data_IF_647590896977
#
_entry.id   IF_647590896977
#
_cell.length_a   1.000
_cell.length_b   1.000
_cell.length_c   1.000
_cell.angle_alpha   90.00
_cell.angle_beta   90.00
_cell.angle_gamma   90.00
#
_symmetry.space_group_name_H-M   'P 1'
#
loop_
_entity.id
_entity.type
_entity.pdbx_description
1 polymer ?
#
# COMPACT_ATOMS: atom_id res chain seq x y z
N UNK A 1 -1.46 13.83 9.40
CA UNK A 1 -0.92 12.07 9.15
C UNK A 1 -1.36 11.73 10.81
N UNK A 2 -2.27 10.74 11.26
CA UNK A 2 -2.39 10.23 12.17
C UNK A 2 -2.05 8.63 12.59
N UNK A 3 -0.98 8.56 13.46
CA UNK A 3 -0.80 7.26 13.52
C UNK A 3 -1.58 6.11 14.10
N UNK A 4 -1.31 5.27 13.72
CA UNK A 4 -2.98 4.25 13.96
C UNK A 4 -2.00 3.12 15.01
N UNK A 5 -0.61 3.17 14.48
CA UNK A 5 0.22 1.96 14.89
C UNK A 5 1.62 2.79 15.00
N UNK A 6 2.26 2.63 16.63
CA UNK A 6 2.88 3.28 16.75
C UNK A 6 3.20 4.75 17.25
N UNK A 7 4.13 5.23 18.10
CA UNK A 7 4.39 6.11 18.84
C UNK A 7 4.48 7.71 17.43
N UNK A 8 3.88 9.04 18.01
CA UNK A 8 3.87 10.04 17.04
C UNK A 8 5.44 10.72 17.19
N UNK A 9 6.24 10.14 16.69
CA UNK A 9 7.76 10.00 16.80
C UNK A 9 8.01 10.57 15.41
N UNK A 10 8.95 11.49 15.12
CA UNK A 10 9.57 11.79 13.70
C UNK A 10 9.75 10.70 13.01
N UNK A 11 10.68 9.91 13.48
CA UNK A 11 11.27 8.42 13.11
C UNK A 11 10.22 7.27 12.59
N UNK A 12 9.06 7.49 12.61
CA UNK A 12 7.88 6.84 12.22
C UNK A 12 7.15 7.38 10.87
N UNK A 13 7.52 8.94 10.75
CA UNK A 13 7.31 9.50 9.21
C UNK A 13 7.03 8.56 7.91
N UNK A 14 6.12 8.68 7.21
CA UNK A 14 6.45 8.09 6.25
C UNK A 14 6.56 8.73 5.20
N UNK A 15 7.54 8.51 3.68
CA UNK A 15 7.99 7.18 3.68
C UNK A 15 8.61 6.07 4.71
N UNK A 16 8.32 5.20 4.48
CA UNK A 16 9.27 4.35 5.16
C UNK A 16 10.25 3.77 4.25
N UNK A 17 11.52 3.81 4.48
CA UNK A 17 12.72 3.28 3.78
C UNK A 17 13.25 1.71 4.36
N UNK A 18 13.35 1.21 3.71
CA UNK A 18 13.75 -0.52 3.78
C UNK A 18 15.04 -1.19 2.94
N UNK A 19 15.67 -1.40 3.24
CA UNK A 19 16.80 -2.09 2.10
C UNK A 19 17.13 -3.53 2.29
N UNK A 20 17.12 -4.41 1.75
CA UNK A 20 17.20 -6.22 2.25
C UNK A 20 17.74 -7.05 0.62
N UNK A 21 17.79 -8.20 0.90
CA UNK A 21 18.44 -8.38 -0.53
C UNK A 21 17.45 -8.57 -1.91
N UNK A 22 16.57 -8.10 -1.61
CA UNK A 22 15.53 -8.48 -3.09
C UNK A 22 15.67 -6.17 -3.45
N UNK A 23 16.46 -5.57 -2.91
CA UNK A 23 16.63 -4.33 -2.95
C UNK A 23 16.44 -2.99 -1.65
N UNK A 24 16.06 -1.74 -2.61
CA UNK A 24 15.69 -0.51 -1.57
C UNK A 24 14.59 -0.32 -2.23
N UNK A 25 13.63 0.10 -1.30
CA UNK A 25 12.60 0.73 -1.37
C UNK A 25 11.98 1.91 -0.30
N UNK A 26 11.26 2.45 -0.76
CA UNK A 26 10.41 3.41 0.34
C UNK A 26 8.85 3.26 -0.10
N UNK A 27 8.47 2.97 1.20
CA UNK A 27 6.89 2.30 1.27
C UNK A 27 6.00 3.52 2.30
N UNK A 28 4.87 3.61 1.59
CA UNK A 28 3.91 4.86 2.51
C UNK A 28 2.41 3.71 2.52
N UNK A 29 2.14 3.64 3.28
CA UNK A 29 1.12 3.01 4.26
C UNK A 29 -0.39 3.36 4.49
N UNK A 30 -1.50 3.42 4.37
CA UNK A 30 -2.48 3.43 4.74
C UNK A 30 -3.39 2.46 5.31
N UNK A 31 -3.55 2.65 6.79
CA UNK A 31 -3.91 1.80 6.96
C UNK A 31 -3.88 0.83 8.44
N UNK A 32 -3.89 -0.54 8.67
CA UNK A 32 -3.63 -0.98 10.15
C UNK A 32 -3.24 -2.53 10.04
N UNK A 33 -2.04 -2.88 10.15
CA UNK A 33 -1.58 -4.49 10.45
C UNK A 33 -2.00 -5.11 11.76
N UNK A 34 -2.68 -6.02 11.53
CA UNK A 34 -3.33 -6.29 13.19
C UNK A 34 -2.45 -7.49 13.50
N UNK A 35 -1.66 -8.40 12.72
CA UNK A 35 -0.36 -9.38 13.60
C UNK A 35 0.94 -8.86 12.97
N UNK A 36 1.27 -7.75 13.40
CA UNK A 36 2.03 -6.72 13.29
C UNK A 36 3.04 -7.39 14.15
N UNK A 37 3.22 -7.51 15.64
CA UNK A 37 3.68 -8.26 16.76
C UNK A 37 4.20 -9.46 15.94
N UNK A 38 3.71 -10.52 15.38
CA UNK A 38 4.47 -11.69 15.44
C UNK A 38 5.36 -11.39 14.47
N UNK A 39 5.17 -10.86 13.44
CA UNK A 39 5.55 -10.86 12.20
C UNK A 39 7.06 -9.59 12.47
N UNK A 40 7.12 -9.20 13.26
CA UNK A 40 8.39 -8.03 13.83
C UNK A 40 9.25 -9.33 14.25
N UNK A 41 8.72 -10.16 15.43
CA UNK A 41 9.48 -11.15 16.01
C UNK A 41 10.28 -11.85 15.20
N UNK A 42 9.69 -12.63 13.86
CA UNK A 42 10.27 -13.18 12.76
C UNK A 42 10.99 -12.52 12.24
N UNK A 43 10.98 -11.21 11.81
CA UNK A 43 12.01 -10.99 10.92
C UNK A 43 13.05 -10.31 11.78
N UNK A 44 12.85 -9.92 12.96
CA UNK A 44 14.47 -9.62 14.44
C UNK A 44 14.96 -11.15 13.95
N UNK A 45 14.41 -12.19 13.72
CA UNK A 45 14.95 -13.41 13.97
C UNK A 45 15.88 -13.82 12.61
N UNK A 46 15.15 -12.99 11.27
CA UNK A 46 15.98 -13.29 10.18
C UNK A 46 17.16 -11.85 10.14
N UNK A 47 17.30 -11.61 11.16
CA UNK A 47 18.57 -10.45 11.52
C UNK A 47 18.01 -8.97 11.09
N UNK A 48 16.55 -8.82 10.70
CA UNK A 48 16.21 -7.32 10.26
C UNK A 48 16.29 -6.28 11.59
N UNK A 49 16.77 -5.71 11.42
CA UNK A 49 16.93 -3.82 12.68
C UNK A 49 15.48 -3.06 12.42
N UNK A 50 14.90 -2.81 13.57
CA UNK A 50 13.82 -1.76 13.15
C UNK A 50 13.96 -0.66 13.98
N UNK A 51 14.05 0.53 13.19
CA UNK A 51 14.08 1.99 13.59
C UNK A 51 12.79 2.40 14.05
N UNK A 52 11.37 2.20 13.64
CA UNK A 52 10.11 2.54 13.83
C UNK A 52 9.46 1.72 14.85
N UNK A 53 8.08 2.65 15.53
CA UNK A 53 7.38 1.51 16.23
C UNK A 53 6.54 0.99 15.56
N UNK A 54 6.12 1.49 14.11
CA UNK A 54 5.36 1.51 12.49
C UNK A 54 5.37 -0.14 12.27
N UNK A 55 4.08 -0.08 12.07
CA UNK A 55 3.69 -1.15 11.16
C UNK A 55 4.16 -1.44 10.05
N UNK A 56 4.15 -0.30 9.34
CA UNK A 56 4.84 0.11 7.75
C UNK A 56 5.77 -0.72 7.78
N UNK A 57 7.04 -0.58 8.60
CA UNK A 57 8.24 -0.90 8.85
C UNK A 57 8.22 -2.32 8.58
N UNK A 58 7.82 -2.87 9.30
CA UNK A 58 7.39 -4.68 9.07
C UNK A 58 7.12 -4.89 7.88
N UNK A 59 6.29 -4.12 6.98
CA UNK A 59 5.69 -4.32 5.52
C UNK A 59 6.74 -4.51 4.49
N UNK A 60 7.75 -2.79 4.92
CA UNK A 60 9.00 -2.68 3.80
C UNK A 60 9.38 -4.00 3.53
N UNK A 61 10.03 -4.24 5.39
CA UNK A 61 10.95 -5.65 5.72
C UNK A 61 10.37 -6.62 4.76
N UNK A 62 9.19 -6.88 4.72
CA UNK A 62 8.87 -8.03 4.51
C UNK A 62 9.23 -8.11 2.51
N UNK A 63 8.88 -6.87 2.03
CA UNK A 63 9.23 -6.87 0.72
C UNK A 63 10.21 -7.02 0.44
N UNK A 64 11.30 -6.51 1.08
CA UNK A 64 12.82 -6.53 0.83
C UNK A 64 13.35 -7.89 1.14
N UNK A 65 13.06 -8.66 2.27
CA UNK A 65 13.42 -10.08 2.53
C UNK A 65 12.58 -11.43 2.71
N UNK A 66 11.36 -11.38 1.87
CA UNK A 66 10.49 -12.08 1.60
C UNK A 66 11.37 -13.15 0.40
N UNK A 67 10.80 -14.40 -0.42
CA UNK A 67 11.53 -14.62 -1.56
C UNK A 67 10.39 -14.89 -2.70
N UNK A 68 10.87 -14.72 -3.58
CA UNK A 68 10.26 -13.89 -4.85
C UNK A 68 11.32 -14.10 -6.26
N UNK A 69 11.24 -14.56 -7.07
CA UNK A 69 11.76 -14.39 -8.35
C UNK A 69 11.61 -12.69 -8.48
N UNK A 70 10.44 -12.34 -8.77
CA UNK A 70 10.00 -10.81 -8.67
C UNK A 70 8.77 -10.31 -8.06
N UNK A 71 8.88 -9.10 -8.19
CA UNK A 71 7.79 -8.55 -7.08
C UNK A 71 6.22 -8.75 -7.09
N UNK A 72 5.53 -9.41 -8.09
CA UNK A 72 4.48 -10.00 -8.59
C UNK A 72 4.83 -11.53 -7.12
N UNK A 73 5.73 -12.12 -7.12
CA UNK A 73 5.63 -13.20 -6.12
C UNK A 73 5.78 -13.04 -5.10
N UNK A 74 6.83 -11.85 -4.45
CA UNK A 74 7.10 -11.23 -3.07
C UNK A 74 5.75 -10.61 -2.92
N UNK A 75 5.14 -9.51 -3.70
CA UNK A 75 3.99 -9.24 -2.90
C UNK A 75 2.76 -10.48 -2.86
N UNK A 76 2.55 -11.37 -3.47
CA UNK A 76 1.80 -13.00 -3.67
C UNK A 76 2.10 -12.82 -1.81
N UNK A 77 3.43 -13.61 -2.00
CA UNK A 77 3.95 -14.00 -0.28
C UNK A 77 3.32 -12.97 0.56
N UNK A 78 3.86 -11.81 0.41
CA UNK A 78 3.96 -10.99 1.86
C UNK A 78 2.32 -10.96 2.16
N UNK A 79 1.13 -10.80 1.04
CA UNK A 79 -0.31 -10.49 1.01
C UNK A 79 -0.91 -12.00 1.59
N UNK A 80 -0.49 -12.85 1.58
CA UNK A 80 -0.61 -14.14 2.15
C UNK A 80 -0.68 -14.41 3.82
N UNK A 81 0.52 -13.44 3.81
CA UNK A 81 0.72 -13.24 5.65
C UNK A 81 0.37 -12.40 6.13
N UNK A 82 0.41 -11.41 5.55
CA UNK A 82 -0.22 -10.09 6.32
C UNK A 82 -2.10 -10.12 6.29
N UNK A 83 -2.32 -9.21 7.61
CA UNK A 83 -3.51 -10.12 8.70
C UNK A 83 -4.03 -8.37 8.57
N UNK A 84 -5.05 -7.22 8.17
CA UNK A 84 -5.71 -6.11 8.62
C UNK A 84 -6.04 -5.33 7.42
N UNK A 85 -6.19 -4.29 7.20
CA UNK A 85 -6.46 -2.99 6.14
C UNK A 85 -5.08 -2.61 5.85
N UNK A 86 -5.21 -2.21 4.68
CA UNK A 86 -3.74 -1.60 3.81
C UNK A 86 -4.17 -0.88 2.52
N UNK A 87 -3.58 -0.07 2.12
CA UNK A 87 -2.93 0.19 1.21
C UNK A 87 -1.50 1.06 0.99
N UNK A 88 -1.17 -0.11 -0.30
CA UNK A 88 0.42 0.67 -0.25
C UNK A 88 0.86 1.39 -1.38
N UNK A 89 1.67 2.73 -1.52
CA UNK A 89 2.24 2.92 -2.51
C UNK A 89 3.99 2.54 -2.26
N UNK A 90 4.67 1.95 -2.67
CA UNK A 90 6.24 1.60 -3.03
C UNK A 90 6.64 2.07 -3.88
N UNK A 91 7.67 2.55 -3.89
CA UNK A 91 8.78 3.15 -5.11
C UNK A 91 9.99 2.37 -4.72
N UNK A 92 10.07 1.81 -5.89
CA UNK A 92 11.42 0.87 -6.22
C UNK A 92 12.55 1.68 -6.48
N UNK A 93 13.99 1.24 -7.00
CA UNK A 93 14.39 2.01 -8.13
C UNK A 93 14.29 2.24 -9.56
N UNK A 94 13.41 1.19 -9.92
CA UNK A 94 12.49 1.38 -11.37
C UNK A 94 11.33 1.68 -11.46
N UNK A 95 10.52 1.23 -10.45
CA UNK A 95 9.07 1.31 -10.38
C UNK A 95 8.66 1.76 -9.61
N UNK A 96 7.08 2.20 -9.10
CA UNK A 96 5.88 2.57 -8.36
C UNK A 96 5.14 1.56 -8.40
N UNK A 97 4.94 1.20 -7.34
CA UNK A 97 4.04 -0.37 -6.90
C UNK A 97 2.43 0.60 -5.97
N UNK A 98 1.24 0.24 -6.62
CA UNK A 98 0.26 0.07 -5.97
C UNK A 98 -0.16 -1.50 -5.20
N UNK A 99 -0.49 -1.42 -3.98
CA UNK A 99 -0.98 -2.45 -3.83
C UNK A 99 -2.35 -2.78 -2.39
N UNK A 100 -3.08 -3.11 -2.71
CA UNK A 100 -4.51 -2.52 -1.78
C UNK A 100 -4.80 -4.17 -1.09
N UNK A 101 -5.17 -4.15 -0.02
CA UNK A 101 -5.40 -5.77 1.01
C UNK A 101 -6.43 -6.60 0.44
N UNK A 102 -6.86 -7.50 0.57
CA UNK A 102 -7.42 -8.88 0.08
C UNK A 102 -8.98 -8.38 0.06
N UNK A 103 -9.31 -7.47 1.07
CA UNK A 103 -10.74 -7.24 1.08
C UNK A 103 -11.29 -5.27 0.73
N UNK A 104 -10.11 -4.85 0.43
CA UNK A 104 -10.21 -3.71 -0.43
C UNK A 104 -10.60 -2.52 0.67
N UNK A 105 -10.46 -2.98 1.96
CA UNK A 105 -10.85 -1.85 2.65
C UNK A 105 -10.23 -0.39 2.91
N UNK A 106 -9.36 -0.17 2.62
CA UNK A 106 -8.71 0.99 2.31
C UNK A 106 -8.61 1.35 0.85
N UNK A 107 -9.03 2.27 0.61
CA UNK A 107 -9.08 2.82 -0.46
C UNK A 107 -7.62 2.92 -1.27
N UNK A 108 -7.63 2.59 -2.89
CA UNK A 108 -6.41 3.04 -3.66
C UNK A 108 -6.67 3.30 -4.90
N UNK A 109 -6.66 4.60 -5.30
CA UNK A 109 -7.22 4.43 -7.32
C UNK A 109 -5.48 4.83 -7.71
N UNK A 110 -5.64 5.07 -9.09
CA UNK A 110 -4.93 5.33 -10.42
C UNK A 110 -5.55 6.26 -11.17
N UNK A 111 -4.56 7.76 -11.10
CA UNK A 111 -4.61 8.42 -12.16
C UNK A 111 -3.84 8.44 -13.57
N UNK A 112 -3.67 8.88 -14.44
CA UNK A 112 -3.44 9.43 -15.43
C UNK A 112 -2.68 10.77 -15.97
N UNK A 113 -1.92 11.63 -15.61
CA UNK A 113 -1.27 12.57 -16.23
C UNK A 113 -0.90 12.14 -17.76
N UNK A 114 -0.63 12.91 -18.76
CA UNK A 114 -0.62 13.19 -19.59
C UNK A 114 1.33 12.53 -20.42
N UNK A 115 2.05 12.44 -19.21
CA UNK A 115 3.60 12.14 -18.81
C UNK A 115 3.59 10.91 -17.90
N UNK A 116 2.68 10.46 -17.57
CA UNK A 116 2.60 9.47 -16.66
C UNK A 116 1.52 8.65 -16.06
N UNK A 117 2.02 7.86 -14.95
CA UNK A 117 0.75 7.46 -13.98
C UNK A 117 0.97 8.06 -12.27
N UNK A 118 -0.32 8.21 -11.83
CA UNK A 118 -0.16 8.28 -10.39
C UNK A 118 -0.70 7.68 -9.86
N UNK A 119 -0.34 7.22 -8.30
CA UNK A 119 -1.50 5.96 -7.56
C UNK A 119 -1.17 7.37 -6.62
N UNK A 120 -3.09 6.82 -5.90
CA UNK A 120 -2.90 8.04 -4.73
C UNK A 120 -4.58 6.94 -3.91
N UNK A 121 -4.68 7.75 -2.61
CA UNK A 121 -5.80 6.96 -1.90
C UNK A 121 -7.19 7.29 -2.17
N UNK A 122 -6.82 8.56 -2.59
CA UNK A 122 -8.25 9.22 -3.04
C UNK A 122 -8.34 9.87 -3.67
N UNK A 123 -9.30 10.03 -5.05
CA UNK A 123 -9.45 10.68 -6.15
C UNK A 123 -9.59 12.10 -6.24
N UNK A 124 -9.87 13.24 -4.64
CA UNK A 124 -9.51 14.47 -5.24
C UNK A 124 -8.04 14.42 -4.62
N UNK A 125 -7.17 13.76 -4.30
CA UNK A 125 -5.58 13.39 -4.59
C UNK A 125 -5.43 13.66 -6.34
N UNK A 126 -6.05 13.27 -7.09
CA UNK A 126 -5.87 13.46 -8.54
C UNK A 126 -6.35 14.37 -9.51
N UNK A 127 -7.41 15.30 -8.28
CA UNK A 127 -8.33 16.59 -9.02
C UNK A 127 -6.95 17.62 -8.72
N UNK A 128 -6.53 17.20 -7.18
CA UNK A 128 -5.37 18.57 -7.14
C UNK A 128 -4.38 18.54 -7.97
N UNK A 129 -3.47 17.80 -8.57
CA UNK A 129 -2.75 17.34 -9.18
C UNK A 129 -3.13 17.34 -10.84
N UNK A 130 -4.57 17.65 -11.53
CA UNK A 130 -4.74 17.50 -12.45
C UNK A 130 -4.72 16.62 -13.24
N UNK A 131 -4.62 15.37 -12.42
CA UNK A 131 -4.36 13.83 -12.76
C UNK A 131 -5.86 13.17 -13.33
N UNK A 132 -6.33 12.99 -14.28
CA UNK A 132 -7.64 12.29 -14.57
C UNK A 132 -7.91 10.83 -14.10
N UNK A 133 -8.82 10.70 -13.48
CA UNK A 133 -9.32 8.88 -12.52
C UNK A 133 -8.94 8.09 -13.75
N UNK A 134 -8.56 7.08 -13.41
CA UNK A 134 -8.17 6.07 -14.90
C UNK A 134 -9.10 4.92 -13.90
N UNK A 135 -9.33 3.90 -13.08
CA UNK A 135 -9.65 3.28 -11.98
C UNK A 135 -9.00 3.19 -10.79
N UNK A 136 -9.85 2.36 -9.88
CA UNK A 136 -9.36 1.98 -8.56
C UNK A 136 -8.09 0.51 -8.55
N UNK A 137 -7.45 0.52 -7.82
CA UNK A 137 -6.68 -0.57 -7.43
C UNK A 137 -8.00 -1.90 -6.92
N UNK A 138 -8.21 -2.74 -7.84
CA UNK A 138 -9.40 -3.66 -6.89
C UNK A 138 -8.41 -4.62 -5.74
N UNK A 139 -9.87 -5.08 -4.98
CA UNK A 139 -9.34 -6.15 -3.47
C UNK A 139 -8.47 -6.77 -3.59
N UNK A 140 -7.32 -7.11 -3.38
CA UNK A 140 -5.96 -7.96 -3.50
C UNK A 140 -5.81 -7.75 -4.53
N UNK A 141 -5.40 -6.80 -5.40
CA UNK A 141 -4.32 -6.70 -6.60
C UNK A 141 -3.20 -5.60 -6.21
N UNK A 142 -2.09 -5.60 -7.11
CA UNK A 142 -1.16 -5.24 -7.03
C UNK A 142 -0.78 -4.97 -8.25
N UNK A 143 -0.64 -3.56 -8.73
CA UNK A 143 -0.26 -2.87 -9.95
C UNK A 143 1.25 -2.33 -9.76
N UNK A 144 1.86 -2.50 -10.99
CA UNK A 144 3.04 -2.06 -11.02
C UNK A 144 3.75 -0.85 -12.35
N UNK A 145 3.85 0.54 -11.98
CA UNK A 145 4.06 1.18 -12.89
C UNK A 145 5.46 1.35 -13.23
N UNK A 146 6.20 1.21 -14.18
CA UNK A 146 7.79 1.17 -14.69
C UNK A 146 7.91 1.43 -16.24
N UNK A 147 8.81 1.06 -16.93
CA UNK A 147 9.34 1.63 -18.07
C UNK A 147 8.36 1.07 -19.22
N UNK A 148 7.75 -0.14 -18.82
CA UNK A 148 7.00 -0.98 -19.46
C UNK A 148 5.08 -0.50 -19.46
N UNK A 149 5.14 0.34 -18.63
CA UNK A 149 3.80 1.41 -18.23
C UNK A 149 3.07 0.54 -16.88
N UNK A 150 1.79 1.15 -16.83
CA UNK A 150 1.25 0.02 -16.28
C UNK A 150 0.41 -1.10 -16.35
N UNK A 151 0.80 -2.50 -15.00
CA UNK A 151 0.45 -3.25 -15.61
C UNK A 151 0.20 -4.22 -14.03
N UNK A 152 -0.89 -4.69 -14.08
CA UNK A 152 -1.38 -5.73 -12.82
C UNK A 152 -0.24 -6.72 -12.57
N UNK A 153 0.38 -6.78 -11.22
CA UNK A 153 1.60 -8.00 -11.06
C UNK A 153 0.73 -8.95 -10.33
N UNK A 154 0.00 -8.97 -9.54
CA UNK A 154 -0.64 -9.66 -8.75
C UNK A 154 -1.96 -9.73 -8.69
N UNK A 155 -3.03 -10.78 -8.84
CA UNK A 155 -4.46 -10.36 -8.02
C UNK A 155 -4.70 -11.76 -7.19
N UNK A 156 -5.21 -11.44 -6.22
CA UNK A 156 -5.71 -12.56 -5.42
C UNK A 156 -7.07 -12.76 -5.80
N UNK A 157 -7.59 -13.71 -6.15
CA UNK A 157 -9.16 -14.36 -6.30
C UNK A 157 -9.91 -14.06 -4.52
N UNK A 158 -10.63 -13.38 -4.82
CA UNK A 158 -11.55 -13.15 -3.39
C UNK A 158 -13.12 -13.16 -3.63
N UNK A 159 -13.72 -14.22 -2.73
CA UNK A 159 -15.12 -13.84 -2.58
C UNK A 159 -15.49 -12.61 -1.99
N UNK A 160 -15.65 -11.10 -2.03
CA UNK A 160 -16.12 -10.57 -1.21
C UNK A 160 -15.17 -9.19 -1.63
N UNK A 161 -16.20 -8.35 -1.11
CA UNK A 161 -15.15 -6.99 -0.35
C UNK A 161 -15.37 -6.45 0.99
N UNK A 162 -15.02 -5.66 1.42
CA UNK A 162 -15.55 -5.33 3.07
C UNK A 162 -15.09 -3.49 2.94
N UNK A 163 -16.15 -1.87 3.01
CA UNK A 163 -16.01 -1.65 3.24
C UNK A 163 -16.22 -0.92 4.66
N UNK A 164 -15.40 -0.32 4.74
CA UNK A 164 -15.58 0.71 6.24
C UNK A 164 -16.49 1.55 6.54
N UNK A 165 -17.38 1.76 7.15
CA UNK A 165 -18.41 2.97 7.38
C UNK A 165 -17.72 4.35 7.40
N UNK A 166 -16.49 4.34 8.74
CA UNK A 166 -15.80 5.00 9.32
C UNK A 166 -15.10 5.97 7.86
N UNK A 167 -14.57 5.05 6.86
CA UNK A 167 -13.79 5.68 5.54
C UNK A 167 -14.98 6.78 5.14
N UNK A 168 -15.81 6.19 4.85
CA UNK A 168 -17.31 7.42 4.45
C UNK A 168 -17.38 8.32 5.08
N UNK A 169 -17.37 8.23 6.62
CA UNK A 169 -17.88 8.91 7.38
C UNK A 169 -17.18 10.40 8.19
N UNK A 170 -15.57 9.36 8.36
CA UNK A 170 -14.73 10.37 9.10
C UNK A 170 -13.11 10.46 8.06
N UNK A 171 -12.82 9.49 7.04
CA UNK A 171 -11.47 9.49 6.22
C UNK A 171 -11.31 10.14 5.51
N UNK A 172 -12.63 9.33 4.77
CA UNK A 172 -12.43 10.02 3.09
C UNK A 172 -12.82 11.84 3.03
N UNK A 173 -12.22 12.29 2.41
CA UNK A 173 -13.08 13.67 1.97
C UNK A 173 -14.30 14.15 1.20
N UNK A 174 -14.98 14.75 1.59
CA UNK A 174 -16.31 15.06 0.53
C UNK A 174 -16.14 14.82 -0.87
N UNK A 175 -15.21 15.64 -1.16
CA UNK A 175 -14.95 15.84 -2.97
C UNK A 175 -14.22 14.42 -3.45
N UNK A 176 -14.29 13.40 -2.93
CA UNK A 176 -13.62 11.97 -2.90
C UNK A 176 -14.89 11.38 -3.61
N UNK A 177 -14.68 10.26 -4.76
CA UNK A 177 -15.53 9.12 -5.19
C UNK A 177 -14.39 7.97 -4.73
N UNK A 178 -15.47 6.79 -4.06
CA UNK A 178 -14.89 5.52 -3.99
C UNK A 178 -15.81 4.94 -4.56
N UNK A 179 -15.47 3.76 -4.96
CA UNK A 179 -16.84 2.45 -5.36
C UNK A 179 -17.46 3.18 -6.08
N UNK A 180 -16.75 4.24 -7.59
CA UNK A 180 -17.55 4.98 -8.43
C UNK A 180 -19.09 5.98 -7.77
N UNK A 181 -19.23 6.01 -6.25
CA UNK A 181 -20.00 7.05 -5.35
C UNK A 181 -19.44 8.10 -4.93
N UNK A 182 -19.54 9.40 -4.71
CA UNK A 182 -19.52 10.80 -4.35
C UNK A 182 -19.61 10.38 -2.81
N UNK A 183 -18.65 10.77 -1.86
CA UNK A 183 -18.24 10.09 -0.25
C UNK A 183 -20.27 11.61 0.25
N UNK A 184 -19.99 12.78 -0.23
CA UNK A 184 -21.42 13.36 -0.30
C UNK A 184 -21.96 13.33 -0.63
#
# INVERSE_FOLDING_TARGET
RYSTTGSSRKRNAQPIRSKGPNGEIALAHNGNVVNAAPLREELEGWGCRFDTSSDSEIIAHMLTNVPGADWGERVATMMRRLSGAYSLTVLTKDAVMGIRDPLGVRPLCIGKLDAGWVIASETCALDHIGATFFREVAPGEAVIIDSKGLRTIYKREQNGCASCIFENIYFARPDSAIDDKLIY
#
